data_IF_351310513797
#
_entry.id   IF_351310513797
#
_cell.length_a   1.000
_cell.length_b   1.000
_cell.length_c   1.000
_cell.angle_alpha   90.00
_cell.angle_beta   90.00
_cell.angle_gamma   90.00
#
_symmetry.space_group_name_H-M   'P 1'
#
loop_
_entity.id
_entity.type
_entity.pdbx_description
1 polymer ?
#
# COMPACT_ATOMS: atom_id res chain seq x y z
N UNK A 1 -26.91 -0.62 16.65
CA UNK A 1 -26.26 -1.98 18.01
C UNK A 1 -25.93 -2.86 16.24
N UNK A 2 -24.93 -2.67 15.88
CA UNK A 2 -24.67 -3.90 15.04
C UNK A 2 -24.54 -5.34 16.17
N UNK A 3 -25.39 -5.65 15.56
CA UNK A 3 -25.51 -7.24 16.25
C UNK A 3 -24.32 -7.81 16.27
N UNK A 4 -23.80 -8.35 17.34
CA UNK A 4 -22.84 -9.57 16.95
C UNK A 4 -23.18 -10.83 16.42
N UNK A 5 -22.37 -10.61 15.44
CA UNK A 5 -22.40 -12.23 14.78
C UNK A 5 -21.92 -13.03 15.55
N UNK A 6 -22.91 -14.35 16.28
CA UNK A 6 -22.18 -15.10 16.50
C UNK A 6 -21.45 -16.18 15.76
N UNK A 7 -20.03 -16.08 15.30
CA UNK A 7 -19.33 -16.77 14.02
C UNK A 7 -19.76 -18.18 14.92
N UNK A 8 -19.99 -19.31 14.09
CA UNK A 8 -20.28 -20.66 14.82
C UNK A 8 -18.49 -21.27 15.41
N UNK A 9 -18.38 -22.14 15.94
CA UNK A 9 -17.25 -22.65 16.75
C UNK A 9 -15.92 -22.92 15.85
N UNK A 10 -16.14 -22.32 14.65
CA UNK A 10 -14.97 -22.82 13.45
C UNK A 10 -14.08 -22.90 14.15
N UNK A 11 -13.25 -22.18 15.03
CA UNK A 11 -11.98 -22.14 15.86
C UNK A 11 -12.33 -22.68 17.14
N UNK A 12 -13.07 -23.54 17.81
CA UNK A 12 -13.44 -23.94 19.37
C UNK A 12 -12.08 -25.48 18.85
N UNK A 13 -11.64 -24.94 20.15
CA UNK A 13 -10.11 -26.34 20.31
C UNK A 13 -8.82 -26.18 19.33
N UNK A 14 -9.25 -25.27 18.34
CA UNK A 14 -7.89 -24.78 17.51
C UNK A 14 -6.99 -23.82 17.76
N UNK A 15 -5.88 -24.37 18.14
CA UNK A 15 -4.57 -23.66 18.40
C UNK A 15 -3.64 -23.19 17.25
N UNK A 16 -3.45 -21.85 16.86
CA UNK A 16 -2.44 -21.19 16.01
C UNK A 16 -1.48 -20.88 16.62
N UNK A 17 -0.33 -20.75 15.93
CA UNK A 17 1.22 -20.37 16.18
C UNK A 17 1.43 -19.17 16.32
N UNK A 18 -0.04 -18.41 15.57
CA UNK A 18 0.60 -16.95 15.47
C UNK A 18 -0.79 -16.28 15.57
N UNK A 19 -1.31 -14.88 16.10
CA UNK A 19 -2.69 -14.46 15.73
C UNK A 19 -1.94 -13.10 15.12
N UNK A 20 -2.56 -12.68 13.42
CA UNK A 20 -2.54 -11.38 12.97
C UNK A 20 -3.77 -10.96 13.45
N UNK A 21 -3.44 -9.29 13.92
CA UNK A 21 -5.41 -8.43 14.22
C UNK A 21 -4.95 -7.37 13.40
N UNK A 22 -5.85 -7.36 12.03
CA UNK A 22 -5.65 -6.39 11.20
C UNK A 22 -5.34 -7.24 9.42
N UNK A 23 -6.21 -7.48 8.75
CA UNK A 23 -5.75 -7.79 7.42
C UNK A 23 -5.44 -6.65 6.68
N UNK A 24 -4.80 -5.43 6.85
CA UNK A 24 -4.62 -4.52 6.44
C UNK A 24 -2.95 -4.39 5.50
N UNK A 25 -2.28 -2.96 4.70
CA UNK A 25 -1.08 -3.40 4.10
C UNK A 25 0.01 -4.27 4.86
N UNK A 26 0.28 -4.16 6.18
CA UNK A 26 1.02 -4.85 6.91
C UNK A 26 0.94 -5.99 7.24
N UNK A 27 -0.37 -6.48 8.01
CA UNK A 27 -0.95 -7.47 8.15
C UNK A 27 -0.86 -8.54 7.07
N UNK A 28 -1.15 -8.60 6.15
CA UNK A 28 -1.96 -9.33 4.46
C UNK A 28 -0.42 -9.74 4.45
N UNK A 29 0.80 -8.81 4.42
CA UNK A 29 2.21 -9.17 3.98
C UNK A 29 3.04 -10.24 5.06
N UNK A 30 2.69 -9.33 6.58
CA UNK A 30 3.00 -10.60 7.42
C UNK A 30 2.12 -12.36 7.23
N UNK A 31 1.18 -12.47 7.30
CA UNK A 31 0.41 -13.37 7.30
C UNK A 31 0.86 -13.85 6.00
N UNK A 32 1.17 -13.70 5.11
CA UNK A 32 1.26 -14.22 3.95
C UNK A 32 2.86 -15.08 4.15
N UNK A 33 3.63 -13.80 4.67
CA UNK A 33 5.16 -14.37 4.88
C UNK A 33 5.02 -15.65 5.76
N UNK A 34 4.52 -15.66 6.82
CA UNK A 34 4.40 -16.68 7.88
C UNK A 34 4.23 -18.07 7.58
N UNK A 35 2.91 -18.01 6.80
CA UNK A 35 2.43 -18.96 5.85
C UNK A 35 3.09 -19.73 4.60
N UNK A 36 4.66 -19.04 3.86
CA UNK A 36 5.35 -19.78 3.63
C UNK A 36 6.00 -21.17 4.03
N UNK A 37 6.18 -20.98 5.44
CA UNK A 37 6.52 -22.42 5.84
C UNK A 37 5.15 -23.03 6.47
N UNK A 38 4.89 -24.13 5.63
CA UNK A 38 3.71 -24.86 6.09
C UNK A 38 3.43 -25.79 7.52
N UNK A 39 4.54 -25.32 8.45
CA UNK A 39 4.50 -25.74 9.33
C UNK A 39 4.42 -24.51 10.56
N UNK A 40 3.79 -23.20 9.88
CA UNK A 40 2.99 -22.22 10.80
C UNK A 40 1.62 -22.35 10.45
N UNK A 41 0.61 -22.51 12.18
CA UNK A 41 -0.55 -22.24 11.64
C UNK A 41 -1.19 -20.52 12.18
N UNK A 42 -1.47 -20.09 10.91
CA UNK A 42 -1.27 -18.18 10.73
C UNK A 42 -3.05 -18.38 11.14
N UNK A 43 -3.55 -17.34 12.23
CA UNK A 43 -5.01 -16.50 12.17
C UNK A 43 -4.92 -15.13 11.96
N UNK A 44 -5.55 -15.14 10.55
CA UNK A 44 -5.76 -13.43 10.27
C UNK A 44 -7.05 -12.79 10.52
N UNK A 45 -7.15 -12.07 11.42
CA UNK A 45 -8.21 -11.22 12.21
C UNK A 45 -8.75 -10.07 11.49
N UNK A 46 -9.93 -10.27 10.66
CA UNK A 46 -10.03 -8.43 9.73
C UNK A 46 -11.35 -8.36 10.51
N UNK A 47 -11.30 -6.62 10.52
CA UNK A 47 -13.18 -6.27 11.06
C UNK A 47 -14.21 -5.70 9.23
N UNK A 48 -13.41 -6.14 8.67
CA UNK A 48 -13.94 -5.44 7.31
C UNK A 48 -14.49 -6.52 6.47
N UNK A 49 -15.05 -6.73 5.23
CA UNK A 49 -14.85 -7.48 4.71
C UNK A 49 -14.32 -8.27 3.57
N UNK A 50 -14.16 -9.67 3.39
CA UNK A 50 -13.47 -9.93 1.97
C UNK A 50 -13.80 -10.13 0.88
N UNK A 51 -13.04 -9.44 -0.16
CA UNK A 51 -13.89 -9.90 -1.97
C UNK A 51 -12.70 -10.39 -2.58
N UNK A 52 -12.88 -12.14 -2.06
CA UNK A 52 -11.81 -12.68 -2.85
C UNK A 52 -11.45 -12.97 -4.01
N UNK A 53 -12.80 -12.92 -4.73
CA UNK A 53 -13.18 -13.03 -6.47
C UNK A 53 -13.36 -11.57 -6.88
N UNK A 54 -12.59 -11.42 -7.68
CA UNK A 54 -12.04 -9.91 -8.80
C UNK A 54 -13.74 -9.74 -8.96
N UNK A 55 -14.41 -10.28 -9.89
CA UNK A 55 -15.82 -9.89 -10.16
C UNK A 55 -16.77 -9.58 -8.73
N UNK A 56 -16.73 -10.36 -7.55
CA UNK A 56 -17.19 -9.48 -6.77
C UNK A 56 -16.44 -8.41 -6.50
N UNK A 57 -15.83 -7.93 -6.66
CA UNK A 57 -15.14 -6.38 -6.27
C UNK A 57 -15.92 -5.37 -6.29
N UNK A 58 -16.52 -4.65 -4.77
CA UNK A 58 -17.13 -3.61 -5.39
C UNK A 58 -16.58 -2.26 -6.09
N UNK A 59 -17.15 -1.51 -6.91
CA UNK A 59 -16.74 -0.53 -8.03
C UNK A 59 -16.09 0.31 -7.23
N UNK A 60 -16.00 1.01 -5.93
CA UNK A 60 -15.32 1.83 -5.45
C UNK A 60 -13.82 0.99 -4.76
N UNK A 61 -13.88 0.00 -4.77
CA UNK A 61 -12.75 -0.65 -4.43
C UNK A 61 -12.11 -1.06 -6.00
N UNK A 62 -12.33 -1.11 -7.21
CA UNK A 62 -12.03 -1.78 -8.20
C UNK A 62 -11.74 -0.82 -9.17
N UNK A 63 -11.69 0.90 -8.76
CA UNK A 63 -11.11 1.88 -9.41
C UNK A 63 -10.47 2.84 -8.62
N UNK A 64 -9.13 2.44 -8.96
CA UNK A 64 -7.94 3.29 -7.96
C UNK A 64 -7.71 4.57 -8.10
N UNK A 65 -8.43 4.72 -9.24
CA UNK A 65 -8.65 6.85 -9.24
C UNK A 65 -9.14 7.60 -7.94
N UNK A 66 -9.76 6.90 -7.50
CA UNK A 66 -10.81 6.82 -6.25
C UNK A 66 -10.75 6.64 -5.14
N UNK A 67 -10.17 7.42 -3.82
CA UNK A 67 -10.35 6.68 -3.16
C UNK A 67 -11.75 6.33 -2.17
N UNK A 68 -11.77 5.08 -1.96
CA UNK A 68 -13.60 4.27 -1.25
C UNK A 68 -13.21 5.12 0.17
N UNK A 69 -13.99 6.17 0.49
CA UNK A 69 -14.32 6.68 1.88
C UNK A 69 -15.63 6.78 2.48
N UNK A 70 -16.51 5.35 2.07
CA UNK A 70 -17.98 5.60 1.82
C UNK A 70 -18.24 4.17 2.83
N UNK A 71 -17.72 3.44 2.31
CA UNK A 71 -18.43 1.57 2.69
C UNK A 71 -17.32 0.34 2.98
N UNK A 72 -16.24 1.43 2.91
CA UNK A 72 -14.81 0.39 3.23
C UNK A 72 -13.82 1.46 4.26
N UNK A 73 -14.50 2.25 5.08
CA UNK A 73 -13.71 3.14 5.77
C UNK A 73 -13.72 3.22 7.11
N UNK A 74 -13.22 3.11 8.52
CA UNK A 74 -13.47 3.16 9.64
C UNK A 74 -14.01 4.72 9.77
N UNK A 75 -14.19 5.39 9.25
CA UNK A 75 -14.94 6.89 9.56
C UNK A 75 -14.50 7.55 10.65
N UNK A 76 -13.27 7.62 11.00
CA UNK A 76 -12.08 8.13 11.86
C UNK A 76 -12.29 9.92 11.42
N UNK A 77 -11.90 10.46 12.69
CA UNK A 77 -11.86 11.56 12.00
C UNK A 77 -10.85 12.69 13.20
N UNK A 78 -10.10 13.61 12.87
CA UNK A 78 -9.13 14.26 13.27
C UNK A 78 -8.91 15.79 13.16
N UNK A 79 -8.76 16.31 14.00
CA UNK A 79 -8.35 17.58 14.59
C UNK A 79 -6.82 18.28 14.10
N UNK A 80 -6.87 18.43 13.26
CA UNK A 80 -5.22 19.29 12.92
C UNK A 80 -4.36 19.92 13.85
N UNK A 81 -5.20 21.01 14.81
CA UNK A 81 -5.38 21.97 15.61
C UNK A 81 -6.40 22.54 16.59
N UNK A 82 -5.98 22.52 17.22
CA UNK A 82 -7.26 22.93 18.61
C UNK A 82 -8.40 24.21 17.79
N UNK A 83 -8.07 24.88 16.76
CA UNK A 83 -8.64 25.94 16.51
C UNK A 83 -9.42 25.78 14.75
N UNK A 84 -9.51 23.84 14.08
CA UNK A 84 -9.73 23.90 13.00
C UNK A 84 -11.12 23.22 13.19
N UNK A 85 -11.63 23.06 12.38
CA UNK A 85 -12.87 21.99 12.30
C UNK A 85 -12.30 20.57 11.97
N UNK A 86 -12.93 19.62 12.87
CA UNK A 86 -12.60 18.06 12.33
C UNK A 86 -12.79 17.57 10.17
N UNK A 87 -11.40 16.93 10.66
CA UNK A 87 -11.63 16.58 9.09
C UNK A 87 -11.84 14.81 8.92
N UNK A 88 -11.85 14.29 7.65
CA UNK A 88 -11.92 13.05 7.62
C UNK A 88 -10.36 12.55 7.69
N UNK A 89 -10.38 11.75 8.19
CA UNK A 89 -8.96 10.37 8.64
C UNK A 89 -9.45 9.39 7.93
N UNK A 90 -9.35 8.67 6.76
CA UNK A 90 -9.40 7.95 5.61
C UNK A 90 -8.70 6.63 6.62
N UNK A 91 -9.31 5.59 6.53
CA UNK A 91 -8.85 4.16 6.40
C UNK A 91 -9.00 2.62 6.68
N UNK A 92 -8.82 2.31 5.69
CA UNK A 92 -9.23 1.25 4.97
C UNK A 92 -9.68 0.39 6.27
N UNK A 93 -11.29 -0.28 6.20
CA UNK A 93 -12.03 -1.60 6.54
C UNK A 93 -12.45 -2.25 5.62
N UNK A 94 -11.34 -3.69 5.60
CA UNK A 94 -11.56 -4.80 4.61
C UNK A 94 -10.28 -4.99 4.37
N UNK A 95 -10.23 -6.43 4.05
CA UNK A 95 -8.88 -7.09 3.37
C UNK A 95 -8.24 -6.24 2.50
N UNK A 96 -6.42 -6.10 2.63
CA UNK A 96 -6.43 -5.08 2.20
C UNK A 96 -6.13 -3.60 2.81
N UNK A 97 -6.58 -3.27 3.92
CA UNK A 97 -6.74 -2.00 4.70
C UNK A 97 -6.82 -0.70 3.65
N UNK A 98 -5.54 0.15 4.22
CA UNK A 98 -5.64 1.33 3.51
C UNK A 98 -5.16 0.97 2.27
N UNK A 99 -4.53 -0.04 1.60
CA UNK A 99 -3.98 -0.23 0.28
C UNK A 99 -5.11 -0.74 -1.05
N UNK A 100 -6.39 -1.12 0.27
CA UNK A 100 -7.32 -0.94 -0.81
C UNK A 100 -8.39 -0.60 -1.36
N UNK A 101 -8.30 0.68 -0.56
CA UNK A 101 -8.81 1.77 -0.43
C UNK A 101 -8.88 3.29 -1.35
N UNK A 102 -6.77 3.34 -1.50
CA UNK A 102 -6.03 4.36 -1.80
C UNK A 102 -6.40 4.61 -3.18
N UNK A 103 -5.69 5.32 -3.95
CA UNK A 103 -5.21 6.14 -4.71
C UNK A 103 -4.05 5.04 -5.69
N UNK A 104 -3.54 4.15 -5.46
CA UNK A 104 -2.55 2.99 -6.11
C UNK A 104 -1.25 3.92 -5.91
N UNK A 105 -0.56 4.50 -5.57
CA UNK A 105 0.76 5.56 -5.97
C UNK A 105 1.34 4.23 -5.10
N UNK A 106 2.59 3.92 -5.80
CA UNK A 106 3.32 2.92 -5.86
C UNK A 106 4.90 4.01 -5.70
N UNK A 107 5.45 4.71 -4.39
CA UNK A 107 6.16 5.25 -4.19
C UNK A 107 7.05 4.71 -3.04
N UNK A 108 8.27 4.67 -3.50
CA UNK A 108 9.46 4.13 -2.00
C UNK A 108 9.72 5.83 -1.64
N UNK A 109 10.72 5.56 -0.35
CA UNK A 109 11.22 6.21 0.14
C UNK A 109 13.01 6.39 -0.40
N UNK A 110 13.17 7.51 -0.31
CA UNK A 110 14.85 7.83 -1.24
C UNK A 110 15.63 6.95 -0.41
N UNK A 111 16.91 6.43 -1.07
CA UNK A 111 18.25 5.72 0.05
C UNK A 111 18.55 6.81 1.63
N UNK A 112 18.47 8.20 1.36
CA UNK A 112 18.66 8.77 2.34
C UNK A 112 17.29 8.80 3.93
N UNK A 113 16.47 9.07 3.22
CA UNK A 113 15.51 8.32 4.63
C UNK A 113 15.59 6.51 5.17
N UNK A 114 16.18 5.90 4.78
CA UNK A 114 16.57 4.54 5.32
C UNK A 114 18.00 4.73 5.88
N UNK A 115 18.60 5.77 5.46
CA UNK A 115 20.22 5.65 5.86
C UNK A 115 20.45 6.30 7.44
N UNK A 116 18.88 7.46 7.29
CA UNK A 116 18.81 7.90 8.83
C UNK A 116 18.18 7.28 9.73
N UNK A 117 17.55 6.26 9.52
CA UNK A 117 17.42 5.07 10.17
C UNK A 117 18.06 4.82 10.71
N UNK A 118 19.00 3.93 10.26
CA UNK A 118 20.04 2.97 10.03
C UNK A 118 21.08 3.78 11.46
N UNK A 119 21.40 5.25 10.79
CA UNK A 119 22.13 6.23 11.70
C UNK A 119 21.61 6.32 12.90
N UNK A 120 20.10 5.61 13.41
CA UNK A 120 19.75 5.99 14.53
C UNK A 120 20.35 4.65 15.53
N UNK A 121 20.82 3.59 14.59
CA UNK A 121 21.10 2.35 15.49
C UNK A 121 20.01 1.09 14.81
N UNK A 122 19.42 1.63 13.53
CA UNK A 122 18.77 0.73 12.96
C UNK A 122 19.17 -0.04 11.73
N UNK A 123 20.32 0.00 11.63
CA UNK A 123 21.41 -0.82 10.57
C UNK A 123 20.30 -2.17 9.82
N UNK A 124 19.43 -2.64 10.07
CA UNK A 124 18.85 -3.45 8.77
C UNK A 124 17.32 -2.65 8.14
N UNK A 125 17.37 -1.60 8.55
CA UNK A 125 16.60 -0.38 7.86
C UNK A 125 17.23 0.50 6.68
N UNK A 126 18.66 0.01 6.79
CA UNK A 126 19.06 1.15 5.75
C UNK A 126 18.63 0.70 3.96
N UNK A 127 18.96 1.65 3.39
CA UNK A 127 18.75 1.46 1.69
C UNK A 127 18.61 -0.10 1.13
N UNK A 128 20.03 -0.41 1.99
CA UNK A 128 21.09 -1.92 1.15
C UNK A 128 20.31 -3.33 1.77
N UNK A 129 19.62 -2.71 2.41
CA UNK A 129 18.82 -3.87 3.45
C UNK A 129 17.33 -3.92 2.97
N UNK A 130 17.16 -2.81 2.37
CA UNK A 130 15.09 -2.46 2.28
C UNK A 130 15.01 -2.41 0.92
N UNK A 131 15.93 -2.82 0.20
CA UNK A 131 15.97 -2.64 -1.41
C UNK A 131 15.70 -4.23 -1.88
N UNK A 132 16.40 -5.04 -1.45
CA UNK A 132 15.48 -6.33 -1.75
C UNK A 132 14.37 -6.87 -1.05
N UNK A 133 14.13 -6.10 0.03
CA UNK A 133 12.50 -6.11 0.03
C UNK A 133 11.48 -5.52 -0.66
N UNK A 134 11.85 -4.46 -0.60
CA UNK A 134 11.20 -3.62 -2.43
C UNK A 134 11.18 -4.37 -3.57
N UNK A 135 11.95 -4.79 -4.18
CA UNK A 135 12.17 -6.08 -5.52
C UNK A 135 11.69 -7.26 -5.25
N UNK A 136 11.44 -7.86 -3.92
CA UNK A 136 10.66 -9.51 -3.57
C UNK A 136 9.24 -8.53 -3.77
N UNK A 137 8.65 -7.57 -3.37
CA UNK A 137 7.32 -6.84 -3.25
C UNK A 137 6.69 -6.83 -5.05
N UNK A 138 7.05 -6.51 -6.04
CA UNK A 138 7.07 -6.07 -6.82
C UNK A 138 6.90 -6.77 -8.09
N UNK A 139 6.10 -6.66 -9.03
CA UNK A 139 6.54 -6.75 -10.75
C UNK A 139 6.66 -5.72 -11.17
N UNK A 140 7.82 -4.91 -11.53
CA UNK A 140 7.74 -3.48 -12.69
C UNK A 140 7.38 -3.88 -14.10
N UNK A 141 6.55 -3.41 -14.72
CA UNK A 141 6.12 -3.74 -15.84
C UNK A 141 7.14 -2.93 -17.03
N UNK A 142 7.29 -1.83 -16.49
CA UNK A 142 7.90 -0.63 -17.46
C UNK A 142 9.46 -0.77 -17.36
N UNK A 143 10.03 -0.84 -16.23
CA UNK A 143 11.88 -1.11 -15.64
C UNK A 143 12.55 -2.51 -14.94
N UNK A 144 13.31 -2.45 -15.63
CA UNK A 144 14.00 -4.22 -15.49
C UNK A 144 15.77 -3.80 -15.14
N UNK A 145 15.96 -3.14 -14.66
CA UNK A 145 16.89 -2.44 -14.24
C UNK A 145 17.16 -3.33 -12.59
N UNK A 146 18.54 -2.70 -12.21
CA UNK A 146 19.34 -2.76 -10.64
C UNK A 146 17.83 -2.90 -9.26
N UNK A 147 17.35 -1.95 -10.02
CA UNK A 147 16.03 -1.14 -8.90
C UNK A 147 15.34 -1.68 -8.40
N UNK A 148 14.30 -2.34 -9.77
CA UNK A 148 13.43 -3.09 -9.58
C UNK A 148 13.04 -4.31 -9.66
N UNK A 149 11.74 -4.88 -8.93
CA UNK A 149 11.66 -6.50 -9.33
C UNK A 149 11.26 -6.98 -10.40
N UNK A 150 10.83 -8.33 -10.65
CA UNK A 150 10.33 -8.71 -11.56
C UNK A 150 9.49 -10.03 -11.41
N UNK A 151 9.20 -10.13 -10.00
CA UNK A 151 8.97 -11.74 -9.64
C UNK A 151 7.56 -11.11 -8.49
N UNK A 152 7.53 -9.92 -7.97
CA UNK A 152 6.83 -9.91 -6.74
C UNK A 152 5.30 -10.13 -7.19
N UNK A 153 4.42 -9.72 -6.31
CA UNK A 153 3.46 -10.15 -6.85
C UNK A 153 2.28 -8.71 -6.56
N UNK A 154 2.90 -7.65 -6.35
CA UNK A 154 2.48 -6.59 -6.93
C UNK A 154 2.75 -5.52 -8.45
N UNK A 155 1.60 -5.31 -9.28
CA UNK A 155 1.94 -4.83 -10.40
C UNK A 155 2.33 -3.56 -10.21
N UNK A 156 3.50 -2.91 -10.91
CA UNK A 156 3.47 -1.82 -10.88
C UNK A 156 3.87 -1.54 -12.39
N UNK A 157 3.31 0.13 -12.97
CA UNK A 157 3.38 0.80 -14.42
C UNK A 157 3.06 1.78 -14.09
N UNK A 158 3.63 2.61 -14.66
CA UNK A 158 3.64 4.08 -15.09
C UNK A 158 2.33 4.31 -16.19
N UNK A 159 1.67 5.59 -15.89
CA UNK A 159 0.34 5.90 -16.71
C UNK A 159 1.60 6.23 -17.96
N UNK A 160 1.27 5.96 -19.34
CA UNK A 160 2.14 6.39 -20.67
C UNK A 160 1.28 7.80 -20.49
N UNK A 161 1.69 8.84 -21.74
CA UNK A 161 1.17 9.97 -22.05
C UNK A 161 -0.16 10.12 -22.51
N UNK A 162 -0.30 9.18 -23.41
CA UNK A 162 -2.07 9.31 -24.17
C UNK A 162 -3.11 8.64 -22.76
N UNK A 163 -2.77 8.49 -21.36
CA UNK A 163 -3.37 7.89 -20.39
C UNK A 163 -3.46 8.83 -19.54
N UNK A 164 -2.69 10.33 -19.76
CA UNK A 164 -2.57 11.47 -18.78
C UNK A 164 -3.74 12.39 -19.46
N UNK A 165 -4.73 12.46 -18.00
CA UNK A 165 -5.56 14.10 -18.39
C UNK A 165 -4.47 15.11 -18.94
N UNK A 166 -5.43 15.99 -19.51
CA UNK A 166 -5.32 17.41 -20.03
C UNK A 166 -4.45 18.40 -19.16
N UNK A 167 -5.12 18.24 -17.70
CA UNK A 167 -4.41 18.90 -16.47
C UNK A 167 -3.01 18.07 -16.28
N UNK A 168 -2.75 17.16 -16.35
CA UNK A 168 -1.81 16.39 -15.81
C UNK A 168 -0.46 16.59 -16.73
N UNK A 169 -1.12 16.50 -18.15
CA UNK A 169 -0.15 17.00 -19.20
C UNK A 169 0.65 18.67 -19.12
N UNK A 170 -0.57 19.59 -19.16
CA UNK A 170 -0.28 21.22 -19.30
C UNK A 170 0.76 21.35 -17.80
N UNK A 171 0.60 20.43 -16.69
CA UNK A 171 1.39 20.39 -15.38
C UNK A 171 3.09 20.20 -16.11
N UNK A 172 3.00 18.89 -16.74
CA UNK A 172 4.82 18.41 -16.95
C UNK A 172 4.95 19.72 -17.98
N UNK A 173 4.39 19.94 -18.90
CA UNK A 173 5.13 21.22 -19.86
C UNK A 173 5.45 22.51 -19.48
N UNK A 174 4.44 23.32 -17.90
CA UNK A 174 5.06 23.70 -17.56
C UNK A 174 6.33 23.83 -16.51
N UNK A 175 6.45 22.94 -15.93
CA UNK A 175 7.86 22.06 -15.10
C UNK A 175 8.77 22.09 -16.24
N UNK A 176 8.52 21.88 -17.73
CA UNK A 176 10.03 21.41 -18.73
C UNK A 176 10.19 22.65 -18.71
N UNK A 177 9.49 23.97 -19.07
CA UNK A 177 9.09 25.73 -19.30
C UNK A 177 10.35 26.11 -18.04
N UNK A 178 9.79 25.89 -17.34
CA UNK A 178 10.63 26.22 -15.62
C UNK A 178 11.83 26.02 -15.65
N UNK A 179 11.99 24.63 -16.35
CA UNK A 179 13.58 23.90 -16.30
C UNK A 179 13.56 23.23 -15.55
N UNK A 180 12.44 22.83 -14.79
CA UNK A 180 12.17 21.36 -14.10
C UNK A 180 12.84 19.99 -15.29
N UNK A 181 13.50 19.14 -14.75
CA UNK A 181 13.83 17.77 -15.54
C UNK A 181 12.32 16.73 -14.93
N UNK A 182 12.79 16.06 -16.61
CA UNK A 182 11.69 15.04 -16.62
C UNK A 182 11.75 13.83 -15.72
N UNK A 183 11.07 13.57 -14.72
CA UNK A 183 11.07 12.01 -14.38
C UNK A 183 10.56 10.75 -14.59
N UNK A 184 11.20 10.45 -15.24
CA UNK A 184 10.35 9.07 -15.75
C UNK A 184 10.49 7.71 -14.79
N UNK A 185 10.95 7.76 -13.90
CA UNK A 185 11.00 6.68 -12.38
C UNK A 185 11.45 7.43 -11.21
N UNK A 186 10.12 7.62 -10.40
CA UNK A 186 10.47 8.35 -8.98
C UNK A 186 11.04 7.35 -7.95
N UNK A 187 10.68 6.06 -8.20
CA UNK A 187 11.24 5.05 -7.35
C UNK A 187 12.90 4.68 -7.49
N UNK A 188 13.66 5.46 -8.35
CA UNK A 188 14.81 5.27 -8.48
C UNK A 188 15.52 5.85 -7.27
N UNK A 189 17.14 5.78 -7.16
CA UNK A 189 17.76 6.43 -6.01
C UNK A 189 18.28 7.72 -6.88
N UNK A 190 18.18 8.85 -6.20
CA UNK A 190 18.29 10.02 -6.73
C UNK A 190 17.59 11.22 -7.66
N UNK A 191 16.54 10.18 -7.90
CA UNK A 191 15.53 10.92 -9.21
C UNK A 191 14.77 11.88 -8.36
N UNK A 192 14.82 12.93 -9.38
CA UNK A 192 14.05 14.31 -9.08
C UNK A 192 13.66 14.98 -10.08
N UNK A 193 12.19 15.21 -10.19
CA UNK A 193 12.02 16.37 -11.47
C UNK A 193 9.99 16.08 -11.65
N UNK A 194 9.65 16.28 -12.60
CA UNK A 194 8.54 16.09 -12.87
C UNK A 194 8.35 14.73 -14.22
#
# INVERSE_FOLDING_TARGET
MAGLVKTPDLFSGRIFDTIVVGGGSAGAVISARMTESTANEVLLLEAGPDYPQPEHLPGDLADGRWNSMKRHDWGYRHRPTTHQLRFPLPRGRVVGGSSAVNTCIALRGQPGDFDEWAALGLDEWSWEHCLPAFKRLETDQDFSDEWHGRDGPLPIRRHPGNELSIWQGAFLEACAELGYPSCEDSNRPGSWGA
#
